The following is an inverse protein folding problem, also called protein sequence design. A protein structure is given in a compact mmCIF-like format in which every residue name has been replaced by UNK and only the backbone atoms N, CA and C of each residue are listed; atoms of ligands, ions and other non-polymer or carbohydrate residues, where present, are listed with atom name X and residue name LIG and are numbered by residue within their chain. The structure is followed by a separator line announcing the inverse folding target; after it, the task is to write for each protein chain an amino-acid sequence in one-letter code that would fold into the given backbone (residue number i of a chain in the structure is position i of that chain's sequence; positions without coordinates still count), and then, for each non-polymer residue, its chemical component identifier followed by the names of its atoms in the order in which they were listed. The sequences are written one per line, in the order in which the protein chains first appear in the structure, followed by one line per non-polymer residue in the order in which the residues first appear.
data_IF_958962775262
#
_entry.id   IF_958962775262
#
_cell.length_a   1.000
_cell.length_b   1.000
_cell.length_c   1.000
_cell.angle_alpha   90.00
_cell.angle_beta   90.00
_cell.angle_gamma   90.00
#
_symmetry.space_group_name_H-M   'P 1'
#
loop_
_entity.id
_entity.type
_entity.pdbx_description
1 polymer ?
#
# COMPACT_ATOMS: atom_id res chain seq x y z
N UNK A 1 63.12 25.70 12.00
CA UNK A 1 62.14 26.88 13.44
C UNK A 1 60.64 26.76 12.68
N UNK A 2 60.01 26.33 13.46
CA UNK A 2 58.37 25.92 14.74
C UNK A 2 57.69 25.73 13.38
N UNK A 3 57.26 24.21 13.41
CA UNK A 3 56.06 24.22 14.16
C UNK A 3 54.59 25.23 13.86
N UNK A 4 53.67 24.22 13.02
CA UNK A 4 52.48 24.48 13.45
C UNK A 4 51.34 23.23 13.08
N UNK A 5 51.52 22.30 13.60
CA UNK A 5 50.47 20.94 14.10
C UNK A 5 48.96 22.28 14.25
N UNK A 6 47.86 21.51 13.28
CA UNK A 6 46.65 21.70 14.04
C UNK A 6 46.15 20.30 13.89
N UNK A 7 45.55 20.12 15.40
CA UNK A 7 44.91 18.66 15.81
C UNK A 7 43.89 18.89 15.00
N UNK A 8 43.42 18.00 14.27
CA UNK A 8 41.59 17.04 14.46
C UNK A 8 41.18 16.59 15.25
N UNK A 9 40.63 16.98 16.52
CA UNK A 9 39.88 15.98 16.88
C UNK A 9 39.32 14.95 16.56
N UNK A 10 39.48 13.55 16.91
CA UNK A 10 38.74 12.54 16.47
C UNK A 10 37.61 12.41 17.71
N UNK A 11 36.47 12.58 17.53
CA UNK A 11 35.00 12.93 18.25
C UNK A 11 34.28 11.43 17.76
N UNK A 12 35.33 10.17 18.62
CA UNK A 12 34.31 9.01 18.48
C UNK A 12 33.14 8.84 19.27
N UNK A 13 32.03 9.16 18.67
CA UNK A 13 30.76 8.93 19.31
C UNK A 13 30.58 7.36 19.92
N UNK A 14 30.84 6.83 20.48
CA UNK A 14 30.34 5.46 20.61
C UNK A 14 28.94 5.44 20.72
N UNK A 15 28.11 4.88 19.49
CA UNK A 15 26.80 4.71 19.77
C UNK A 15 26.83 2.81 20.55
N UNK A 16 26.02 3.23 21.84
CA UNK A 16 25.86 2.59 22.16
C UNK A 16 24.81 1.52 21.92
N UNK A 17 25.07 0.40 21.29
CA UNK A 17 23.73 -0.27 20.70
C UNK A 17 22.21 -0.48 21.49
N UNK A 18 21.27 0.46 21.23
CA UNK A 18 20.10 -0.48 21.48
C UNK A 18 19.96 -1.08 21.19
N UNK A 19 20.08 -2.73 21.30
CA UNK A 19 19.31 -3.93 20.86
C UNK A 19 17.44 -3.61 21.73
N UNK A 20 16.98 -3.01 20.47
CA UNK A 20 15.42 -3.08 20.37
C UNK A 20 14.75 -4.66 20.04
N UNK A 21 14.67 -5.14 21.17
CA UNK A 21 14.00 -6.63 21.11
C UNK A 21 12.96 -6.66 20.13
N UNK A 22 13.37 -7.94 18.98
CA UNK A 22 12.71 -8.00 17.93
C UNK A 22 11.08 -8.52 18.52
N UNK A 23 10.20 -7.81 18.59
CA UNK A 23 8.57 -8.10 18.55
C UNK A 23 8.56 -9.26 17.42
N UNK A 24 8.75 -10.54 18.20
CA UNK A 24 7.82 -11.57 17.24
C UNK A 24 6.97 -11.30 17.15
N UNK A 25 6.62 -11.20 15.54
CA UNK A 25 5.26 -10.78 15.17
C UNK A 25 4.22 -12.22 14.77
N UNK A 26 3.71 -12.58 16.05
CA UNK A 26 3.11 -14.05 15.60
C UNK A 26 2.07 -13.61 14.39
N UNK A 27 1.55 -14.92 14.20
CA UNK A 27 0.78 -14.68 12.43
C UNK A 27 -0.03 -15.97 12.45
N UNK A 28 -1.59 -15.97 11.92
CA UNK A 28 -1.92 -16.41 12.00
C UNK A 28 -2.20 -17.03 10.85
N UNK A 29 -1.69 -18.42 10.11
CA UNK A 29 -1.81 -18.97 9.45
C UNK A 29 -2.82 -19.77 8.44
N UNK A 30 -3.58 -19.33 7.24
CA UNK A 30 -5.19 -19.93 6.82
C UNK A 30 -4.24 -21.16 6.21
N UNK A 31 -5.51 -22.56 5.66
CA UNK A 31 -4.98 -23.11 4.67
C UNK A 31 -4.17 -22.80 3.45
N UNK A 32 -4.88 -21.74 2.50
CA UNK A 32 -4.88 -21.22 1.69
C UNK A 32 -3.21 -20.38 1.69
N UNK A 33 -2.59 -20.45 2.80
CA UNK A 33 -1.31 -19.45 2.93
C UNK A 33 -1.41 -18.54 3.23
N UNK A 34 -2.71 -17.76 3.62
CA UNK A 34 -3.00 -16.42 3.51
C UNK A 34 -1.96 -16.58 4.71
N UNK A 35 -1.62 -15.13 5.08
CA UNK A 35 -1.14 -14.54 6.88
C UNK A 35 -2.42 -13.15 7.43
N UNK A 36 -2.19 -13.28 8.55
CA UNK A 36 -2.83 -12.13 9.12
C UNK A 36 -1.81 -11.90 10.48
N UNK A 37 -1.68 -10.82 10.92
CA UNK A 37 -0.96 -10.41 12.25
C UNK A 37 -1.43 -10.56 13.42
N UNK A 38 -1.25 -11.49 14.50
CA UNK A 38 -2.04 -11.30 15.64
C UNK A 38 -1.37 -9.77 16.63
N UNK A 39 -2.07 -8.91 16.52
CA UNK A 39 -1.49 -7.34 17.38
C UNK A 39 -1.19 -7.67 19.08
N UNK A 40 -1.77 -8.84 19.62
CA UNK A 40 -1.61 -9.14 20.74
C UNK A 40 -1.98 -10.67 21.33
N UNK A 41 -1.83 -11.33 22.69
CA UNK A 41 -2.77 -11.99 23.59
C UNK A 41 -3.64 -11.05 24.76
N UNK A 42 -4.56 -11.97 24.65
CA UNK A 42 -5.43 -12.07 26.02
C UNK A 42 -5.42 -9.94 26.31
N UNK A 43 -6.05 -9.23 25.45
CA UNK A 43 -5.94 -7.92 25.43
C UNK A 43 -7.01 -7.68 24.58
N UNK A 44 -8.03 -6.29 25.13
CA UNK A 44 -8.96 -5.62 24.11
C UNK A 44 -8.67 -5.62 22.30
N UNK A 45 -9.22 -5.83 21.63
CA UNK A 45 -9.38 -5.95 20.37
C UNK A 45 -9.27 -4.00 19.72
N UNK A 46 -8.75 -4.01 19.03
CA UNK A 46 -9.02 -2.35 18.41
C UNK A 46 -9.66 -2.49 17.12
N UNK A 47 -9.68 -1.60 16.10
CA UNK A 47 -9.64 -1.46 14.69
C UNK A 47 -9.00 -2.25 14.11
N UNK A 48 -9.72 -2.94 13.20
CA UNK A 48 -8.59 -3.77 11.72
C UNK A 48 -7.36 -4.39 12.52
N UNK A 49 -7.36 -4.97 13.74
CA UNK A 49 -6.92 -5.99 14.79
C UNK A 49 -7.49 -7.52 14.77
N UNK A 50 -6.42 -8.23 14.69
CA UNK A 50 -6.37 -10.02 15.39
C UNK A 50 -5.64 -10.13 17.03
N UNK A 51 -6.65 -10.25 17.64
CA UNK A 51 -6.00 -10.76 18.78
C UNK A 51 -6.25 -12.50 19.31
N UNK A 52 -5.73 -12.76 19.90
CA UNK A 52 -5.51 -14.53 20.56
C UNK A 52 -6.02 -14.10 21.81
N UNK A 53 -7.16 -14.73 22.04
CA UNK A 53 -7.48 -14.92 23.72
C UNK A 53 -7.41 -16.34 24.45
N UNK A 54 -6.71 -16.43 25.47
CA UNK A 54 -7.02 -17.70 26.47
C UNK A 54 -8.22 -17.86 26.55
N UNK A 55 -8.54 -19.18 27.24
CA UNK A 55 -10.40 -19.68 27.48
C UNK A 55 -10.48 -19.08 28.79
N UNK A 56 -9.69 -18.46 29.78
CA UNK A 56 -10.03 -18.14 30.91
C UNK A 56 -9.89 -16.44 30.63
N UNK A 57 -9.45 -15.62 30.04
CA UNK A 57 -9.32 -14.41 29.68
C UNK A 57 -10.77 -14.18 29.08
N UNK A 58 -10.97 -15.17 28.31
CA UNK A 58 -12.20 -14.45 27.45
C UNK A 58 -13.60 -14.33 28.03
N UNK A 59 -14.10 -15.81 28.40
CA UNK A 59 -14.63 -16.30 29.75
C UNK A 59 -15.11 -15.06 30.81
N UNK A 60 -13.75 -14.38 30.91
CA UNK A 60 -13.54 -13.13 31.86
C UNK A 60 -13.96 -11.23 31.12
N UNK A 61 -13.80 -11.37 29.69
CA UNK A 61 -13.77 -10.19 29.07
C UNK A 61 -13.93 -10.94 27.69
N UNK A 62 -15.05 -11.19 27.19
CA UNK A 62 -15.92 -11.45 25.83
C UNK A 62 -15.55 -10.04 25.08
N UNK A 63 -15.48 -10.55 23.67
CA UNK A 63 -15.44 -9.46 22.49
C UNK A 63 -16.70 -9.13 22.79
N UNK A 64 -16.98 -7.88 21.84
CA UNK A 64 -17.98 -7.08 21.42
C UNK A 64 -18.57 -7.59 20.30
N UNK A 65 -20.19 -7.02 19.68
CA UNK A 65 -20.77 -7.55 18.83
C UNK A 65 -20.12 -7.11 17.58
N UNK A 66 -19.09 -6.08 17.58
CA UNK A 66 -18.20 -5.28 16.23
C UNK A 66 -17.84 -6.42 15.32
N UNK A 67 -17.40 -7.21 15.76
CA UNK A 67 -15.74 -8.76 15.27
C UNK A 67 -16.78 -9.63 14.71
N UNK A 68 -15.93 -10.31 14.47
CA UNK A 68 -15.95 -12.15 13.87
C UNK A 68 -14.97 -12.74 14.99
N UNK A 69 -15.30 -13.72 16.11
CA UNK A 69 -14.83 -14.60 17.12
C UNK A 69 -14.39 -15.86 16.31
N UNK A 70 -13.33 -16.47 17.07
CA UNK A 70 -13.26 -18.05 15.87
C UNK A 70 -12.55 -18.95 16.69
N UNK A 71 -13.41 -20.27 17.27
CA UNK A 71 -12.92 -21.10 18.26
C UNK A 71 -12.03 -21.97 17.51
N UNK A 72 -10.45 -21.59 18.32
CA UNK A 72 -9.61 -23.14 17.43
C UNK A 72 -9.65 -24.11 18.53
N UNK A 73 -9.53 -25.36 18.21
CA UNK A 73 -9.40 -26.75 19.22
C UNK A 73 -8.60 -27.43 18.45
N UNK A 74 -7.44 -27.90 19.16
CA UNK A 74 -6.52 -28.81 18.11
C UNK A 74 -5.91 -28.53 16.83
N UNK A 75 -5.54 -27.09 16.68
CA UNK A 75 -4.99 -26.37 15.67
C UNK A 75 -5.86 -26.31 14.47
N UNK A 76 -7.32 -26.59 14.93
CA UNK A 76 -8.33 -26.72 14.23
C UNK A 76 -9.77 -25.57 14.10
N UNK A 77 -10.29 -24.86 13.06
CA UNK A 77 -11.27 -24.24 13.76
C UNK A 77 -12.33 -25.16 13.85
N UNK A 78 -13.13 -24.64 15.24
CA UNK A 78 -14.19 -25.57 15.03
C UNK A 78 -15.34 -24.44 15.09
N UNK A 79 -15.63 -23.32 15.16
CA UNK A 79 -16.35 -22.48 15.02
C UNK A 79 -15.96 -21.05 14.35
N UNK A 80 -17.05 -20.58 13.76
CA UNK A 80 -16.65 -18.77 13.31
C UNK A 80 -17.99 -18.35 13.33
N UNK A 81 -17.60 -17.22 14.66
CA UNK A 81 -19.26 -16.30 15.04
C UNK A 81 -18.68 -14.93 14.87
N UNK A 82 -20.07 -14.84 13.24
CA UNK A 82 -20.20 -13.57 12.71
C UNK A 82 -20.84 -12.37 13.12
N UNK A 83 -20.30 -12.26 14.70
CA UNK A 83 -21.27 -11.07 15.53
C UNK A 83 -21.70 -9.60 14.81
N UNK A 84 -21.03 -9.26 13.94
CA UNK A 84 -20.97 -7.85 13.42
C UNK A 84 -21.83 -8.04 12.13
N UNK A 85 -21.53 -9.11 11.10
CA UNK A 85 -22.17 -9.42 10.54
C UNK A 85 -23.95 -9.88 10.85
N UNK A 86 -24.40 -10.86 11.49
CA UNK A 86 -25.40 -11.07 12.29
C UNK A 86 -26.41 -9.23 12.84
N UNK A 87 -25.61 -8.96 13.53
CA UNK A 87 -25.90 -7.29 13.98
C UNK A 87 -26.12 -5.93 12.90
N UNK A 88 -25.29 -6.19 12.43
CA UNK A 88 -25.10 -4.35 11.51
C UNK A 88 -25.40 -5.00 9.94
N UNK A 89 -24.94 -6.36 9.40
CA UNK A 89 -25.70 -6.76 7.90
C UNK A 89 -27.21 -7.25 8.09
N UNK A 90 -27.05 -8.04 8.91
CA UNK A 90 -28.57 -9.10 8.70
C UNK A 90 -29.20 -8.24 9.65
N UNK A 91 -29.52 -7.56 10.40
CA UNK A 91 -30.14 -7.01 11.56
C UNK A 91 -30.56 -8.10 12.33
N UNK A 92 -30.43 -9.03 12.64
CA UNK A 92 -30.01 -9.85 13.58
C UNK A 92 -29.97 -9.28 15.38
N UNK A 93 -30.39 -10.12 15.98
CA UNK A 93 -29.82 -10.22 17.59
C UNK A 93 -28.25 -10.20 17.77
N UNK A 94 -27.94 -10.07 18.14
CA UNK A 94 -26.03 -10.64 18.83
C UNK A 94 -26.13 -11.99 19.24
N UNK A 95 -25.52 -13.01 18.30
CA UNK A 95 -25.58 -14.32 18.86
C UNK A 95 -24.77 -14.74 20.21
N UNK A 96 -24.13 -13.34 20.70
CA UNK A 96 -23.48 -13.26 21.69
C UNK A 96 -21.74 -14.26 21.59
N UNK A 97 -21.08 -14.17 22.62
CA UNK A 97 -19.73 -14.29 22.70
C UNK A 97 -19.71 -16.41 22.11
N UNK A 98 -18.85 -16.64 22.26
CA UNK A 98 -18.29 -18.13 22.02
C UNK A 98 -18.28 -19.13 22.96
N UNK A 99 -18.78 -19.60 23.86
CA UNK A 99 -19.16 -20.13 25.17
C UNK A 99 -18.23 -21.52 24.64
N UNK A 100 -17.03 -20.88 25.58
CA UNK A 100 -15.41 -22.25 25.22
C UNK A 100 -15.30 -22.68 26.65
N UNK A 101 -15.29 -23.95 26.47
CA UNK A 101 -15.24 -24.89 28.02
C UNK A 101 -13.76 -25.38 28.39
N UNK A 102 -12.84 -24.52 28.28
CA UNK A 102 -11.33 -24.90 28.52
C UNK A 102 -9.87 -24.96 27.54
N UNK A 103 -11.10 -25.70 26.35
CA UNK A 103 -9.76 -26.44 25.41
C UNK A 103 -9.80 -25.34 24.33
N UNK A 104 -8.72 -25.20 23.69
CA UNK A 104 -8.17 -24.03 22.97
C UNK A 104 -8.25 -23.39 23.04
N UNK A 105 -7.76 -22.02 22.08
CA UNK A 105 -8.45 -20.49 22.28
C UNK A 105 -9.20 -20.22 21.28
N UNK A 106 -9.60 -18.36 21.26
CA UNK A 106 -10.18 -17.69 20.65
C UNK A 106 -9.16 -16.74 19.44
N UNK A 107 -9.53 -16.60 18.64
CA UNK A 107 -8.88 -15.63 17.65
C UNK A 107 -10.38 -14.72 17.85
N UNK A 108 -10.15 -13.46 17.83
CA UNK A 108 -10.94 -12.39 17.60
C UNK A 108 -10.55 -11.41 16.58
N UNK A 109 -11.61 -11.09 15.35
CA UNK A 109 -10.78 -10.07 14.57
C UNK A 109 -11.91 -8.75 14.56
N UNK A 110 -11.12 -7.87 14.76
CA UNK A 110 -12.31 -6.62 13.64
C UNK A 110 -11.92 -5.63 12.55
N UNK A 111 -12.72 -5.35 11.94
CA UNK A 111 -12.26 -4.52 10.60
C UNK A 111 -11.52 -5.20 9.43
N UNK A 112 -10.70 -5.04 9.30
CA UNK A 112 -9.30 -5.80 8.08
C UNK A 112 -8.89 -7.67 9.10
N UNK A 113 -9.45 -7.45 10.01
CA UNK A 113 -8.93 -9.04 10.36
C UNK A 113 -9.86 -9.77 10.48
N UNK A 114 -11.95 -8.84 10.63
CA UNK A 114 -12.88 -9.61 10.44
C UNK A 114 -12.65 -10.22 8.70
N UNK A 115 -12.57 -9.23 7.86
CA UNK A 115 -12.78 -9.35 5.81
C UNK A 115 -11.93 -10.75 6.42
N UNK A 116 -10.31 -10.97 6.63
CA UNK A 116 -9.47 -11.58 6.34
C UNK A 116 -10.08 -13.44 7.32
N UNK A 117 -10.30 -12.99 8.11
CA UNK A 117 -11.22 -14.28 8.82
C UNK A 117 -12.04 -15.10 7.92
N UNK A 118 -13.40 -14.18 7.77
CA UNK A 118 -14.17 -14.58 6.98
C UNK A 118 -13.58 -15.16 4.94
N UNK A 119 -13.10 -14.15 4.59
CA UNK A 119 -12.07 -14.86 3.65
C UNK A 119 -11.28 -16.06 3.33
N UNK A 120 -10.81 -16.16 4.61
CA UNK A 120 -9.82 -16.92 4.54
C UNK A 120 -10.07 -18.48 5.52
N UNK A 121 -10.61 -18.67 6.62
CA UNK A 121 -11.14 -19.64 7.79
C UNK A 121 -12.41 -20.25 7.66
N UNK A 122 -12.66 -21.51 8.01
CA UNK A 122 -13.70 -22.22 7.72
C UNK A 122 -13.77 -23.45 8.78
N UNK A 123 -14.69 -23.59 9.51
CA UNK A 123 -14.98 -24.71 10.45
C UNK A 123 -14.59 -25.79 9.39
N UNK A 124 -13.22 -26.32 10.36
CA UNK A 124 -12.39 -27.85 10.05
C UNK A 124 -11.03 -26.86 9.63
N UNK A 125 -10.61 -25.80 8.82
CA UNK A 125 -9.72 -25.76 8.83
C UNK A 125 -8.75 -25.76 9.29
N UNK A 126 -7.51 -26.23 9.36
CA UNK A 126 -5.81 -26.05 9.77
C UNK A 126 -5.58 -24.41 10.40
N UNK A 127 -5.10 -24.00 11.45
CA UNK A 127 -4.72 -23.18 11.52
C UNK A 127 -3.45 -23.15 12.42
N UNK A 128 -2.25 -22.64 11.71
CA UNK A 128 -1.07 -22.66 12.37
C UNK A 128 -1.03 -21.14 12.68
N UNK A 129 -0.55 -21.06 14.14
CA UNK A 129 -0.42 -19.60 15.09
C UNK A 129 1.10 -20.04 15.26
N UNK A 130 1.96 -18.86 14.20
CA UNK A 130 3.57 -19.30 14.15
C UNK A 130 4.27 -17.81 14.23
N UNK A 131 5.38 -17.95 14.59
CA UNK A 131 6.70 -16.66 14.25
C UNK A 131 5.86 -17.17 12.56
N UNK A 132 5.78 -15.54 11.91
CA UNK A 132 6.06 -15.09 10.45
C UNK A 132 7.17 -16.32 9.90
N UNK A 133 6.45 -17.03 9.37
CA UNK A 133 7.84 -17.48 8.77
C UNK A 133 8.47 -17.19 7.28
N UNK A 134 9.03 -16.07 7.12
CA UNK A 134 9.45 -15.56 6.14
C UNK A 134 10.36 -16.19 5.34
N UNK A 135 9.37 -16.64 4.38
CA UNK A 135 9.98 -17.34 3.23
C UNK A 135 10.73 -16.37 2.27
N UNK A 136 12.42 -16.49 2.84
CA UNK A 136 13.29 -15.31 1.88
C UNK A 136 13.93 -16.58 0.72
N UNK A 137 13.62 -15.62 -0.14
CA UNK A 137 14.75 -16.04 -1.24
C UNK A 137 16.35 -16.37 -1.22
N UNK A 138 16.91 -16.49 -2.13
CA UNK A 138 18.32 -17.00 -2.29
C UNK A 138 19.01 -15.70 -1.72
N UNK A 139 18.96 -14.61 -1.93
CA UNK A 139 19.13 -13.46 -1.73
C UNK A 139 19.11 -12.47 -0.11
N UNK A 140 17.94 -13.29 0.66
CA UNK A 140 17.57 -12.72 1.64
C UNK A 140 16.43 -11.91 1.54
N UNK A 141 15.44 -11.86 0.67
CA UNK A 141 14.35 -11.08 0.09
C UNK A 141 13.25 -11.40 0.56
N UNK A 142 12.45 -10.86 1.82
CA UNK A 142 11.25 -11.87 1.73
C UNK A 142 9.90 -11.85 0.33
N UNK A 143 9.30 -12.88 0.07
CA UNK A 143 8.85 -13.14 -1.08
C UNK A 143 7.46 -12.43 -0.96
N UNK A 144 6.83 -11.40 -2.29
CA UNK A 144 5.91 -10.98 -1.88
C UNK A 144 4.65 -11.67 -1.84
N UNK A 145 3.55 -11.46 -1.31
CA UNK A 145 2.43 -12.12 -1.18
C UNK A 145 1.51 -12.56 -2.69
N UNK A 146 1.17 -13.76 -3.19
CA UNK A 146 1.04 -14.52 -4.15
C UNK A 146 -0.47 -13.72 -5.06
N UNK A 147 -1.45 -13.36 -3.90
CA UNK A 147 -2.69 -12.59 -4.16
C UNK A 147 -2.84 -11.72 -3.48
N UNK A 148 -3.24 -10.36 -3.65
CA UNK A 148 -4.21 -9.32 -3.01
C UNK A 148 -5.45 -8.80 -3.31
N UNK A 149 -6.50 -8.68 -2.87
CA UNK A 149 -7.72 -8.49 -2.95
C UNK A 149 -7.53 -6.96 -3.51
N UNK A 150 -8.55 -6.46 -4.73
CA UNK A 150 -8.83 -5.53 -4.76
C UNK A 150 -9.32 -4.23 -4.08
N UNK A 151 -8.87 -3.21 -3.69
CA UNK A 151 -10.13 -2.89 -3.25
C UNK A 151 -10.23 -1.17 -4.39
N UNK A 152 -12.20 -1.73 -3.91
CA UNK A 152 -12.72 -0.90 -5.03
C UNK A 152 -13.17 0.82 -5.27
N UNK A 153 -13.97 0.93 -6.16
CA UNK A 153 -13.53 2.10 -6.96
C UNK A 153 -12.84 2.85 -7.92
N UNK A 154 -12.04 2.10 -8.42
CA UNK A 154 -11.26 2.66 -9.49
C UNK A 154 -10.76 1.36 -10.86
N UNK A 155 -10.39 1.57 -11.97
CA UNK A 155 -9.89 0.90 -12.59
C UNK A 155 -7.97 0.90 -12.44
N UNK A 156 -7.41 0.45 -12.01
CA UNK A 156 -6.13 0.58 -11.48
C UNK A 156 -4.93 -0.84 -12.13
N UNK A 157 -3.69 -0.43 -11.89
CA UNK A 157 -2.77 -1.57 -11.95
C UNK A 157 -1.75 -1.04 -10.87
N UNK A 158 -1.70 -2.06 -10.05
CA UNK A 158 -0.89 -1.61 -8.72
C UNK A 158 0.35 -3.28 -8.81
N UNK A 159 1.54 -2.43 -8.75
CA UNK A 159 2.54 -3.52 -8.79
C UNK A 159 3.22 -3.51 -7.39
N UNK A 160 3.29 -4.24 -6.43
CA UNK A 160 3.01 -3.72 -4.71
C UNK A 160 4.38 -4.91 -4.44
N UNK A 161 5.20 -4.55 -3.29
CA UNK A 161 6.22 -5.34 -2.86
C UNK A 161 5.78 -6.47 -2.05
N UNK A 162 7.14 -7.03 -1.50
CA UNK A 162 6.27 -7.69 0.05
C UNK A 162 6.61 -6.47 0.81
N UNK A 163 6.90 -7.23 2.30
CA UNK A 163 6.64 -6.25 3.48
C UNK A 163 8.12 -6.66 3.78
N UNK A 164 9.28 -5.96 3.89
CA UNK A 164 10.62 -6.47 4.11
C UNK A 164 11.43 -5.09 4.30
N UNK A 165 12.48 -5.19 4.51
CA UNK A 165 13.84 -4.33 4.56
C UNK A 165 13.73 -2.97 3.72
N UNK A 166 12.97 -2.40 2.80
CA UNK A 166 12.88 -1.83 2.04
C UNK A 166 13.22 -0.42 2.70
N UNK A 167 13.63 0.68 1.83
CA UNK A 167 14.47 1.78 2.30
C UNK A 167 13.60 3.14 1.09
N UNK A 168 13.04 2.40 0.28
CA UNK A 168 12.53 3.01 -0.98
C UNK A 168 11.38 2.38 -2.46
N UNK A 169 11.80 2.75 -3.20
CA UNK A 169 11.49 2.83 -4.51
C UNK A 169 11.32 3.90 -5.19
N UNK A 170 12.04 3.91 -6.28
CA UNK A 170 12.64 4.84 -7.60
C UNK A 170 12.05 4.14 -8.85
N UNK A 171 11.54 5.03 -10.03
CA UNK A 171 11.41 4.52 -11.57
C UNK A 171 11.87 5.73 -12.19
N UNK A 172 11.61 5.58 -13.64
CA UNK A 172 11.98 6.11 -14.96
C UNK A 172 10.28 6.07 -15.43
N UNK A 173 10.01 6.93 -15.52
CA UNK A 173 8.15 6.69 -16.07
C UNK A 173 7.81 7.57 -17.28
N UNK A 174 7.60 6.73 -18.41
CA UNK A 174 7.15 8.17 -19.64
C UNK A 174 5.39 8.33 -19.79
N UNK A 175 4.67 9.68 -19.60
CA UNK A 175 3.65 9.66 -18.84
C UNK A 175 2.82 9.39 -20.02
N UNK A 176 1.95 8.21 -19.54
CA UNK A 176 0.60 7.82 -20.89
C UNK A 176 0.10 8.90 -21.03
N UNK A 177 -0.80 9.08 -22.17
CA UNK A 177 -1.81 10.10 -22.91
C UNK A 177 -3.40 9.88 -22.39
N UNK A 178 -3.83 10.54 -21.26
CA UNK A 178 -5.26 10.31 -20.87
C UNK A 178 -6.36 10.98 -21.56
N UNK A 179 -7.38 10.12 -21.72
CA UNK A 179 -8.80 10.67 -22.77
C UNK A 179 -10.03 10.53 -21.62
N UNK A 180 -10.61 11.32 -21.31
CA UNK A 180 -11.42 11.37 -20.46
C UNK A 180 -13.22 11.16 -21.10
N UNK A 181 -14.12 10.78 -20.19
CA UNK A 181 -15.41 10.12 -20.86
C UNK A 181 -16.08 11.22 -21.11
N UNK A 182 -16.23 12.07 -21.98
CA UNK A 182 -17.42 13.59 -22.29
C UNK A 182 -18.69 12.90 -21.54
N UNK A 183 -19.52 11.76 -21.51
CA UNK A 183 -20.34 11.68 -20.52
C UNK A 183 -20.93 11.35 -19.59
N UNK A 184 -19.55 11.50 -18.64
CA UNK A 184 -19.67 11.04 -17.34
C UNK A 184 -18.98 12.09 -16.65
N UNK A 185 -19.32 12.87 -16.56
CA UNK A 185 -19.22 14.28 -15.86
C UNK A 185 -19.94 14.49 -14.56
N UNK A 186 -19.48 15.37 -14.10
CA UNK A 186 -20.07 15.99 -12.65
C UNK A 186 -20.83 16.52 -13.08
N UNK A 187 -22.48 16.80 -12.44
CA UNK A 187 -23.59 17.39 -12.30
C UNK A 187 -23.16 18.91 -12.10
N UNK A 188 -22.22 19.49 -11.36
CA UNK A 188 -21.85 20.64 -10.71
C UNK A 188 -20.94 21.24 -10.88
N UNK A 189 -19.68 20.83 -11.60
CA UNK A 189 -19.00 21.42 -11.89
C UNK A 189 -18.52 21.15 -13.43
N UNK A 190 -19.66 20.25 -14.32
CA UNK A 190 -19.10 19.59 -15.63
C UNK A 190 -17.65 19.22 -15.83
N UNK A 191 -17.10 18.71 -14.86
CA UNK A 191 -15.45 17.71 -14.76
C UNK A 191 -15.84 16.38 -14.86
N UNK A 192 -14.67 15.72 -15.74
CA UNK A 192 -14.91 14.52 -15.52
C UNK A 192 -15.14 14.09 -14.08
N UNK A 193 -16.04 12.78 -13.91
CA UNK A 193 -15.68 11.55 -13.15
C UNK A 193 -14.52 11.20 -12.59
N UNK A 194 -13.60 10.81 -14.12
CA UNK A 194 -12.27 9.98 -14.06
C UNK A 194 -11.46 10.52 -14.44
N UNK A 195 -10.16 10.54 -13.09
CA UNK A 195 -9.11 11.43 -12.96
C UNK A 195 -7.82 10.08 -13.45
N UNK A 196 -7.10 10.69 -13.89
CA UNK A 196 -5.49 9.39 -13.90
C UNK A 196 -4.90 10.24 -13.20
N UNK A 197 -3.96 8.87 -12.84
CA UNK A 197 -2.73 9.08 -11.77
C UNK A 197 -1.71 7.75 -12.35
N UNK A 198 -0.65 8.58 -11.78
CA UNK A 198 0.59 7.49 -11.55
C UNK A 198 1.43 7.77 -10.41
N UNK A 199 1.49 7.09 -9.45
CA UNK A 199 2.40 7.35 -7.92
C UNK A 199 3.06 6.26 -7.81
N UNK A 200 3.76 6.46 -6.87
CA UNK A 200 4.40 5.28 -6.05
C UNK A 200 3.87 5.52 -4.19
N UNK A 201 4.61 5.01 -3.56
CA UNK A 201 3.78 4.64 -1.89
C UNK A 201 4.16 3.74 -1.22
N UNK A 202 3.06 3.51 -0.24
CA UNK A 202 4.04 2.24 0.58
C UNK A 202 2.98 1.91 1.57
N UNK A 203 3.26 0.99 2.38
CA UNK A 203 2.57 0.31 3.58
C UNK A 203 3.92 0.41 4.61
N UNK A 204 3.67 0.58 6.23
CA UNK A 204 4.78 0.07 7.13
C UNK A 204 3.84 0.25 8.20
N UNK A 205 3.91 -1.67 8.67
CA UNK A 205 3.48 -1.63 10.19
C UNK A 205 1.97 -1.63 10.12
N UNK A 206 1.14 -1.82 9.01
CA UNK A 206 -0.30 -2.19 8.65
C UNK A 206 -1.13 -0.85 9.21
N UNK A 207 -0.27 0.60 9.28
CA UNK A 207 -0.97 1.77 9.54
C UNK A 207 -1.61 2.41 8.81
N UNK A 208 -0.97 3.12 7.63
CA UNK A 208 -1.50 4.18 6.53
C UNK A 208 -0.74 3.76 5.35
N UNK A 209 -1.83 3.91 3.93
CA UNK A 209 -1.10 3.15 2.90
C UNK A 209 -0.89 5.08 2.49
N UNK A 210 0.06 5.12 2.05
CA UNK A 210 0.86 6.21 1.14
C UNK A 210 0.48 5.83 -0.17
N UNK A 211 0.17 7.33 -1.18
CA UNK A 211 0.01 7.51 -2.17
C UNK A 211 0.88 8.93 -2.47
N UNK A 212 2.01 8.78 -3.18
CA UNK A 212 3.09 9.86 -3.79
C UNK A 212 3.83 9.83 -4.93
N UNK A 213 3.10 10.78 -6.16
CA UNK A 213 3.65 10.83 -7.40
C UNK A 213 2.90 11.65 -8.02
N UNK A 214 2.63 12.04 -9.28
CA UNK A 214 1.71 12.58 -10.13
C UNK A 214 0.02 12.51 -10.57
N UNK A 215 -0.68 13.51 -10.73
CA UNK A 215 -1.86 12.95 -10.59
C UNK A 215 -2.33 14.09 -11.94
N UNK A 216 -3.60 14.02 -12.44
CA UNK A 216 -4.05 14.54 -13.96
C UNK A 216 -4.41 15.57 -13.22
N UNK A 217 -4.41 17.20 -13.39
CA UNK A 217 -4.50 18.39 -13.15
C UNK A 217 -4.93 19.82 -14.12
N UNK A 218 -5.13 20.69 -13.35
CA UNK A 218 -5.31 21.82 -14.25
C UNK A 218 -4.00 22.53 -14.38
N UNK A 219 -3.66 23.40 -14.97
CA UNK A 219 -2.48 24.25 -15.44
C UNK A 219 -3.35 25.72 -15.05
N UNK A 220 -2.28 26.48 -14.56
CA UNK A 220 -2.40 27.97 -14.76
C UNK A 220 -1.31 28.67 -15.65
N UNK A 221 -1.87 29.61 -16.42
CA UNK A 221 -0.78 30.54 -17.15
C UNK A 221 0.13 31.55 -16.57
N UNK A 222 0.81 32.03 -16.76
CA UNK A 222 1.43 33.05 -16.05
C UNK A 222 0.46 34.49 -15.71
N UNK A 223 -0.37 34.43 -16.30
CA UNK A 223 -1.66 35.50 -15.61
C UNK A 223 -2.56 34.65 -14.72
N UNK A 224 -2.17 33.70 -14.37
CA UNK A 224 -3.00 32.89 -13.21
C UNK A 224 -4.49 32.52 -13.83
N UNK A 225 -3.97 32.86 -15.11
CA UNK A 225 -5.68 32.00 -15.80
C UNK A 225 -5.83 30.65 -16.23
N UNK A 226 -6.75 29.55 -15.07
CA UNK A 226 -6.78 28.53 -15.12
C UNK A 226 -7.27 28.14 -16.86
N UNK A 227 -6.86 26.80 -16.92
CA UNK A 227 -7.07 26.01 -17.59
C UNK A 227 -8.42 25.24 -18.02
N UNK A 228 -9.11 25.05 -18.80
CA UNK A 228 -10.78 24.64 -19.27
C UNK A 228 -10.80 23.05 -18.83
N UNK A 229 -9.61 22.95 -18.86
CA UNK A 229 -9.77 21.24 -18.41
C UNK A 229 -8.37 20.47 -17.92
N UNK A 230 -8.23 19.90 -16.92
CA UNK A 230 -7.03 18.94 -16.77
C UNK A 230 -6.31 18.79 -17.93
N UNK A 231 -5.15 19.25 -17.80
CA UNK A 231 -4.34 19.10 -18.91
C UNK A 231 -2.46 18.65 -18.53
N UNK A 232 -2.24 18.76 -17.77
CA UNK A 232 -0.86 18.35 -17.79
C UNK A 232 -1.02 17.31 -16.12
N UNK A 233 -0.21 16.87 -16.08
CA UNK A 233 0.50 15.91 -14.38
C UNK A 233 0.92 16.96 -13.29
N UNK A 234 0.72 16.85 -11.89
CA UNK A 234 1.32 17.68 -11.19
C UNK A 234 1.43 16.73 -10.02
N UNK A 235 2.66 16.97 -9.02
CA UNK A 235 3.28 16.09 -7.95
C UNK A 235 2.21 15.86 -6.39
N UNK A 236 1.63 15.15 -6.19
CA UNK A 236 0.42 15.10 -4.98
C UNK A 236 1.45 13.84 -4.42
N UNK A 237 1.20 14.04 -2.90
CA UNK A 237 1.25 13.25 -2.10
C UNK A 237 -0.05 13.29 -0.91
N UNK A 238 -0.63 11.81 -0.77
CA UNK A 238 -1.60 11.51 0.60
C UNK A 238 -1.06 10.54 1.00
N UNK A 239 -1.25 10.81 2.85
CA UNK A 239 -1.26 9.79 3.70
C UNK A 239 -3.19 10.23 3.89
N UNK A 240 -3.09 10.53 5.66
CA UNK A 240 -4.15 10.88 5.84
C UNK A 240 -5.45 12.26 5.82
N UNK A 241 -4.49 13.50 4.83
CA UNK A 241 -4.43 14.27 4.13
C UNK A 241 -3.60 14.31 2.53
N UNK A 242 -4.62 15.46 1.66
CA UNK A 242 -4.40 15.25 0.39
C UNK A 242 -3.41 16.38 0.57
N UNK A 243 -2.91 16.61 -0.58
CA UNK A 243 -1.46 17.42 -0.41
C UNK A 243 -0.72 17.94 -2.02
N UNK A 244 -0.45 19.08 -2.42
CA UNK A 244 0.09 18.97 -3.72
C UNK A 244 1.34 19.79 -4.22
N UNK A 245 1.87 19.55 -5.21
CA UNK A 245 3.06 21.11 -5.16
C UNK A 245 2.49 22.04 -5.68
N UNK A 246 3.34 23.18 -5.65
CA UNK A 246 2.52 24.56 -6.11
C UNK A 246 1.82 24.52 -7.30
N UNK A 247 0.74 25.17 -7.32
CA UNK A 247 0.21 25.39 -9.41
C UNK A 247 1.23 25.98 -9.94
N UNK A 248 2.07 25.78 -9.99
CA UNK A 248 3.35 26.27 -11.11
C UNK A 248 3.75 25.80 -12.38
N UNK A 249 3.91 26.55 -13.18
CA UNK A 249 4.72 25.86 -14.58
C UNK A 249 5.51 25.17 -14.10
N UNK A 250 6.42 25.41 -13.49
CA UNK A 250 7.64 24.24 -13.34
C UNK A 250 7.25 23.16 -12.68
N UNK A 251 6.19 22.74 -12.57
CA UNK A 251 5.77 21.50 -11.66
C UNK A 251 4.83 20.58 -12.47
N UNK A 252 4.36 21.62 -13.89
CA UNK A 252 3.72 20.76 -14.41
C UNK A 252 4.75 19.73 -15.64
N UNK A 253 3.93 18.38 -15.84
CA UNK A 253 4.31 17.34 -16.86
C UNK A 253 3.21 16.98 -17.60
N UNK A 254 3.76 16.63 -18.70
CA UNK A 254 2.91 16.64 -19.92
C UNK A 254 2.71 14.86 -20.35
N UNK A 255 1.55 14.40 -20.88
CA UNK A 255 1.99 13.42 -21.77
C UNK A 255 3.02 13.24 -22.96
N UNK A 256 3.70 11.65 -22.72
CA UNK A 256 4.84 11.74 -23.20
C UNK A 256 6.23 12.27 -22.82
N UNK A 257 6.18 12.95 -22.11
CA UNK A 257 7.09 13.31 -21.15
C UNK A 257 7.78 11.97 -20.32
N UNK A 258 9.38 12.08 -20.04
CA UNK A 258 9.85 11.02 -19.17
C UNK A 258 10.19 11.97 -17.66
N UNK A 259 9.58 11.29 -16.67
CA UNK A 259 9.64 11.58 -15.18
C UNK A 259 9.99 10.89 -14.59
N UNK A 260 11.51 11.35 -13.81
CA UNK A 260 12.04 10.25 -12.65
C UNK A 260 11.39 10.37 -11.65
N UNK A 261 10.75 9.22 -10.72
CA UNK A 261 10.12 9.63 -9.66
C UNK A 261 10.38 8.58 -8.51
N UNK A 262 10.49 9.26 -6.75
CA UNK A 262 11.33 8.12 -6.39
C UNK A 262 10.36 8.74 -4.68
N UNK A 263 10.00 7.63 -4.12
CA UNK A 263 9.53 7.54 -2.31
C UNK A 263 10.26 7.17 -1.70
N UNK A 264 11.50 7.79 -1.01
CA UNK A 264 12.56 7.31 -0.11
C UNK A 264 11.98 7.50 1.38
N UNK A 265 12.43 6.16 2.18
CA UNK A 265 12.41 6.52 3.70
C UNK A 265 13.33 7.74 3.97
N UNK A 266 13.05 9.06 4.31
CA UNK A 266 13.85 10.49 5.04
C UNK A 266 14.03 10.32 6.62
N UNK A 267 13.42 9.50 6.96
CA UNK A 267 13.22 9.13 8.33
C UNK A 267 12.21 8.29 9.50
N UNK A 268 12.56 8.31 10.69
CA UNK A 268 11.65 7.97 11.29
C UNK A 268 10.14 8.84 11.04
N UNK A 269 9.07 7.68 10.37
CA UNK A 269 7.67 7.89 10.30
C UNK A 269 7.66 9.46 9.13
N UNK A 270 8.69 9.49 8.44
CA UNK A 270 8.77 10.15 7.17
C UNK A 270 9.29 9.38 5.43
N UNK A 271 8.34 10.13 5.19
CA UNK A 271 8.93 9.61 3.34
C UNK A 271 9.47 11.08 2.67
N UNK A 272 10.01 10.38 1.71
CA UNK A 272 10.45 11.70 0.44
C UNK A 272 9.77 11.96 -0.83
N UNK A 273 9.30 12.34 -0.98
CA UNK A 273 8.72 12.45 -2.41
C UNK A 273 9.78 13.12 -3.59
N UNK A 274 10.52 12.75 -4.63
CA UNK A 274 11.07 13.57 -5.63
C UNK A 274 10.36 13.07 -6.50
N UNK A 275 10.49 14.07 -7.10
CA UNK A 275 9.59 13.84 -9.05
C UNK A 275 10.55 15.33 -10.01
N UNK A 276 11.16 14.57 -10.99
CA UNK A 276 11.92 14.99 -11.30
C UNK A 276 12.12 15.38 -13.23
N UNK A 277 12.30 16.01 -14.17
CA UNK A 277 12.49 15.19 -15.56
C UNK A 277 14.11 15.43 -15.93
N UNK A 278 14.67 14.88 -14.29
CA UNK A 278 16.31 14.91 -15.14
C UNK A 278 17.21 16.19 -15.17
N UNK A 279 16.36 17.14 -15.44
CA UNK A 279 16.88 18.41 -16.52
C UNK A 279 16.55 20.13 -15.26
N UNK A 280 15.29 20.60 -15.65
CA UNK A 280 15.11 21.95 -15.13
C UNK A 280 14.06 22.24 -13.95
N UNK A 281 13.13 20.62 -14.32
CA UNK A 281 12.02 20.86 -13.69
C UNK A 281 12.44 19.25 -12.69
N UNK A 282 11.95 19.90 -10.93
CA UNK A 282 12.11 19.41 -9.87
C UNK A 282 11.51 19.52 -8.36
N UNK A 283 10.72 18.72 -8.10
CA UNK A 283 9.80 18.82 -7.16
C UNK A 283 10.46 17.91 -5.90
N UNK A 284 10.41 18.19 -4.96
CA UNK A 284 10.93 17.35 -3.44
C UNK A 284 10.23 18.03 -2.46
N UNK A 285 10.05 16.86 -1.59
CA UNK A 285 9.09 17.58 0.08
C UNK A 285 9.50 15.64 0.82
N UNK A 286 9.20 16.16 1.92
CA UNK A 286 9.47 15.44 2.99
C UNK A 286 8.46 15.65 3.67
N UNK A 287 7.70 14.36 3.72
CA UNK A 287 6.23 14.49 4.23
C UNK A 287 5.69 13.29 5.69
N UNK A 288 4.72 13.52 6.25
CA UNK A 288 4.91 12.46 7.25
C UNK A 288 4.27 11.20 6.85
N UNK A 289 4.42 9.83 7.33
CA UNK A 289 4.30 8.57 6.95
C UNK A 289 4.21 7.75 7.89
N UNK A 290 3.10 7.75 9.05
CA UNK A 290 3.35 6.52 10.35
C UNK A 290 3.20 5.37 10.33
N UNK A 291 4.16 4.84 10.60
CA UNK A 291 4.39 3.35 10.30
C UNK A 291 6.25 2.92 9.47
N UNK A 292 6.45 4.14 8.91
CA UNK A 292 7.54 4.51 8.07
C UNK A 292 8.60 4.19 9.78
N UNK A 293 9.01 3.92 10.57
CA UNK A 293 9.67 4.14 11.40
C UNK A 293 11.16 2.66 11.45
N UNK A 294 12.04 3.11 11.71
CA UNK A 294 13.61 2.32 11.81
C UNK A 294 13.01 0.45 12.30
N UNK A 295 13.56 -0.69 11.65
CA UNK A 295 13.61 -2.04 11.79
C UNK A 295 12.01 -2.14 11.56
N UNK A 296 11.09 -1.27 11.25
CA UNK A 296 9.42 -2.11 10.79
C UNK A 296 9.53 -2.38 9.25
N UNK A 297 8.89 -3.62 8.97
CA UNK A 297 9.24 -4.22 7.65
C UNK A 297 7.97 -3.42 6.86
N UNK A 298 8.67 -3.21 5.31
CA UNK A 298 7.79 -2.07 4.34
C UNK A 298 7.14 -2.48 3.64
N UNK A 299 6.25 -2.02 3.15
CA UNK A 299 5.93 -2.27 1.24
C UNK A 299 6.31 -1.06 0.66
N UNK A 300 6.21 -1.52 -0.73
CA UNK A 300 6.73 -0.14 -1.95
C UNK A 300 5.65 -0.87 -2.81
N UNK A 301 4.74 -0.11 -3.35
CA UNK A 301 4.11 -0.02 -4.53
C UNK A 301 4.07 1.26 -5.74
N UNK A 302 3.99 0.39 -6.73
CA UNK A 302 3.59 1.99 -7.74
C UNK A 302 1.84 1.32 -8.40
N UNK A 303 1.94 2.16 -8.88
CA UNK A 303 0.49 2.51 -9.32
C UNK A 303 0.27 3.19 -10.74
N UNK A 304 -0.56 3.04 -11.62
CA UNK A 304 -1.35 3.60 -12.76
C UNK A 304 -2.97 3.47 -12.76
N UNK A 305 -3.92 4.43 -12.46
CA UNK A 305 -4.78 4.52 -12.23
C UNK A 305 -5.39 5.29 -13.00
N UNK A 306 -6.80 4.99 -13.14
CA UNK A 306 -8.32 5.53 -13.51
C UNK A 306 -9.05 5.56 -12.50
N UNK A 307 -8.88 6.61 -11.31
CA UNK A 307 -9.61 6.85 -10.32
C UNK A 307 -10.70 7.42 -10.32
N UNK A 308 -12.15 7.48 -9.66
CA UNK A 308 -12.95 7.96 -10.01
C UNK A 308 -13.54 8.66 -8.92
N UNK A 309 -13.68 9.92 -9.17
CA UNK A 309 -14.40 10.74 -8.02
C UNK A 309 -15.42 10.01 -7.23
N UNK A 310 -15.89 10.34 -5.72
CA UNK A 310 -16.87 9.89 -4.51
C UNK A 310 -17.26 8.53 -5.01
N UNK A 311 -16.32 7.45 -5.36
CA UNK A 311 -16.75 5.82 -5.56
C UNK A 311 -15.65 5.51 -4.68
N UNK A 312 -14.75 5.96 -3.62
CA UNK A 312 -13.76 5.13 -3.16
C UNK A 312 -14.58 3.83 -2.49
N UNK A 313 -14.06 3.12 -2.57
CA UNK A 313 -15.05 1.57 -1.58
C UNK A 313 -16.00 1.13 -2.17
N UNK A 314 -16.26 2.26 -3.36
CA UNK A 314 -18.15 1.32 -4.27
C UNK A 314 -17.43 1.03 -5.46
N UNK A 315 -18.51 -0.22 -5.82
CA UNK A 315 -18.39 -0.36 -6.94
C UNK A 315 -18.06 -0.01 -7.92
N UNK A 316 -16.92 -0.58 -9.03
CA UNK A 316 -16.23 0.76 -9.89
C UNK A 316 -17.84 0.99 -11.34
N UNK A 317 -17.94 2.46 -11.60
CA UNK A 317 -18.75 2.51 -12.43
C UNK A 317 -18.44 2.05 -14.09
N UNK A 318 -19.11 2.15 -15.16
CA UNK A 318 -18.66 1.94 -16.60
C UNK A 318 -18.23 3.45 -17.14
N UNK A 319 -17.30 3.31 -17.84
CA UNK A 319 -16.68 4.44 -18.57
C UNK A 319 -15.76 4.67 -19.54
N UNK A 320 -15.70 5.39 -20.80
CA UNK A 320 -14.91 5.38 -21.89
C UNK A 320 -13.32 5.87 -21.58
N UNK A 321 -13.45 6.41 -20.59
CA UNK A 321 -12.05 7.23 -20.28
C UNK A 321 -11.14 5.68 -20.34
N UNK A 322 -10.04 6.36 -21.27
CA UNK A 322 -8.69 5.35 -20.79
C UNK A 322 -7.13 6.39 -20.87
N UNK A 323 -6.35 5.49 -20.37
CA UNK A 323 -4.98 6.09 -20.55
C UNK A 323 -3.81 5.26 -20.79
N UNK A 324 -3.33 5.74 -22.34
CA UNK A 324 -2.51 4.73 -23.06
C UNK A 324 -1.06 5.35 -23.02
N UNK A 325 -0.18 4.32 -23.32
CA UNK A 325 1.21 4.84 -23.92
C UNK A 325 2.16 5.16 -22.83
N UNK A 326 1.50 4.81 -21.61
CA UNK A 326 2.54 4.93 -20.07
C UNK A 326 3.44 3.87 -19.97
N UNK A 327 4.58 3.77 -19.88
CA UNK A 327 6.49 2.95 -19.19
C UNK A 327 6.52 3.37 -18.37
N UNK A 328 6.77 2.73 -17.82
CA UNK A 328 7.27 2.45 -16.60
C UNK A 328 8.99 1.63 -17.65
N UNK A 329 10.20 2.89 -17.69
CA UNK A 329 11.23 2.41 -18.51
C UNK A 329 12.09 1.62 -17.51
N UNK A 330 11.97 2.00 -16.21
CA UNK A 330 12.86 1.58 -15.20
C UNK A 330 11.79 1.36 -13.80
N UNK A 331 12.17 0.32 -12.84
CA UNK A 331 11.33 0.32 -11.34
C UNK A 331 12.47 -0.21 -10.56
N UNK A 332 12.69 0.10 -9.47
CA UNK A 332 13.82 -0.39 -8.69
C UNK A 332 13.12 -0.15 -7.30
N UNK A 333 12.96 -1.47 -6.36
CA UNK A 333 12.76 -0.90 -5.31
C UNK A 333 14.77 -0.78 -4.55
N UNK A 334 14.58 0.00 -2.96
CA UNK A 334 15.83 0.73 -3.01
C UNK A 334 15.98 -0.41 -1.24
N UNK A 335 16.82 -0.71 -0.99
CA UNK A 335 17.89 -1.40 -0.05
C UNK A 335 18.73 -0.74 1.01
N UNK A 336 19.07 -0.45 1.94
CA UNK A 336 20.40 0.28 2.30
C UNK A 336 20.09 1.64 3.04
N UNK A 337 20.67 2.30 3.11
CA UNK A 337 20.66 3.71 2.81
C UNK A 337 21.12 4.68 2.51
N UNK A 338 20.86 5.93 2.08
CA UNK A 338 21.38 7.34 1.46
C UNK A 338 21.95 6.63 0.30
N UNK A 339 22.69 7.63 -0.17
CA UNK A 339 23.14 7.51 -1.97
C UNK A 339 23.73 5.83 -2.36
N UNK A 340 24.32 5.14 -1.09
CA UNK A 340 24.60 3.46 -1.14
C UNK A 340 23.34 2.68 -1.29
N UNK A 341 22.07 3.26 -1.17
CA UNK A 341 21.27 2.26 -1.16
C UNK A 341 21.53 1.29 -2.20
N UNK A 342 20.85 -0.40 -2.49
CA UNK A 342 21.42 -1.00 -3.34
C UNK A 342 20.26 -0.19 -4.63
N UNK A 343 19.52 -0.71 -6.28
CA UNK A 343 18.84 -0.76 -6.09
C UNK A 343 18.38 -1.81 -7.01
N UNK A 344 17.48 -2.63 -6.81
CA UNK A 344 17.24 -4.29 -6.99
C UNK A 344 15.64 -3.93 -8.28
N UNK A 345 15.66 -4.17 -9.19
CA UNK A 345 14.92 -4.53 -10.40
C UNK A 345 13.75 -4.98 -9.66
N UNK A 346 12.26 -4.29 -9.34
CA UNK A 346 11.06 -4.30 -9.42
C UNK A 346 10.60 -5.38 -10.79
N UNK A 347 10.95 -6.81 -10.73
CA UNK A 347 10.77 -7.92 -11.55
C UNK A 347 9.59 -7.96 -10.92
N UNK A 348 9.02 -9.00 -11.93
CA UNK A 348 7.94 -10.39 -11.50
C UNK A 348 7.63 -10.86 -10.17
N UNK A 349 9.32 -11.00 -10.43
CA UNK A 349 9.06 -11.58 -8.56
C UNK A 349 9.23 -11.07 -6.83
N UNK A 350 9.60 -9.66 -7.07
CA UNK A 350 9.48 -9.18 -5.95
C UNK A 350 7.92 -8.45 -5.81
N UNK A 351 6.94 -8.37 -6.70
CA UNK A 351 5.46 -7.92 -6.88
C UNK A 351 4.50 -8.63 -6.93
N UNK A 352 3.86 -8.37 -6.19
CA UNK A 352 2.22 -9.04 -6.23
C UNK A 352 1.90 -8.08 -7.76
N UNK A 353 0.93 -8.45 -8.34
CA UNK A 353 0.09 -7.94 -9.59
C UNK A 353 -0.82 -7.90 -9.65
N UNK A 354 -1.97 -6.61 -9.67
CA UNK A 354 -2.91 -6.58 -8.54
C UNK A 354 -3.29 -5.71 -10.38
N UNK A 355 -4.57 -6.35 -11.11
CA UNK A 355 -5.46 -5.52 -11.54
C UNK A 355 -6.63 -5.12 -11.81
N UNK A 356 -7.06 -4.12 -11.38
CA UNK A 356 -7.94 -3.51 -10.45
C UNK A 356 -8.85 -3.11 -11.79
N UNK A 357 -10.68 -3.45 -11.55
CA UNK A 357 -11.37 -4.08 -10.52
C UNK A 357 -11.49 -5.54 -11.35
N UNK A 358 -11.01 -5.41 -12.69
CA UNK A 358 -10.63 -6.56 -13.37
C UNK A 358 -9.41 -6.69 -14.14
N UNK A 359 -8.97 -7.92 -14.98
CA UNK A 359 -7.93 -7.55 -15.65
C UNK A 359 -8.38 -7.66 -17.14
N UNK A 360 -9.40 -7.72 -17.28
CA UNK A 360 -9.88 -7.36 -19.28
C UNK A 360 -9.47 -5.64 -19.01
N UNK A 361 -9.75 -5.15 -18.19
CA UNK A 361 -9.59 -3.35 -18.60
C UNK A 361 -7.94 -2.72 -18.59
N UNK A 362 -7.36 -4.25 -18.36
CA UNK A 362 -5.95 -3.27 -18.46
C UNK A 362 -4.63 -4.61 -19.18
N UNK A 363 -3.99 -3.50 -20.04
CA UNK A 363 -2.88 -4.06 -20.82
C UNK A 363 -1.72 -3.91 -20.48
N UNK A 364 -1.00 -4.88 -20.00
CA UNK A 364 0.89 -5.04 -19.42
C UNK A 364 1.87 -5.76 -20.34
N UNK A 365 2.33 -4.80 -20.48
CA UNK A 365 3.25 -5.59 -21.64
C UNK A 365 5.07 -5.24 -20.99
N UNK A 366 5.77 -6.42 -20.74
CA UNK A 366 6.84 -6.39 -19.87
C UNK A 366 7.64 -6.11 -20.95
N UNK A 367 8.90 -4.86 -20.70
CA UNK A 367 9.45 -4.45 -21.91
C UNK A 367 10.79 -4.96 -21.83
N UNK A 368 11.21 -4.74 -20.39
CA UNK A 368 12.23 -5.40 -19.95
C UNK A 368 12.47 -5.92 -18.27
N UNK A 369 12.80 -6.74 -18.06
CA UNK A 369 12.20 -7.26 -17.09
C UNK A 369 13.75 -6.95 -15.93
N UNK A 370 14.65 -6.77 -16.66
CA UNK A 370 16.26 -6.61 -15.94
C UNK A 370 16.24 -5.48 -14.84
N UNK A 371 14.92 -4.10 -15.75
CA UNK A 371 14.93 -3.04 -15.48
C UNK A 371 13.57 -2.80 -14.92
N UNK A 372 12.43 -3.72 -14.47
CA UNK A 372 11.23 -3.81 -13.91
C UNK A 372 10.45 -2.77 -14.80
N UNK A 373 10.84 -2.95 -16.32
CA UNK A 373 9.95 -2.48 -17.58
C UNK A 373 8.98 -3.12 -17.63
N UNK A 374 7.37 -1.94 -17.61
CA UNK A 374 6.33 -2.60 -18.06
C UNK A 374 5.99 -1.26 -19.07
N UNK A 375 4.89 -1.49 -20.17
CA UNK A 375 3.98 -0.72 -20.76
C UNK A 375 3.04 -1.20 -20.15
N UNK A 376 1.76 -0.42 -20.00
CA UNK A 376 0.97 -0.53 -19.07
C UNK A 376 -0.32 1.10 -19.78
N UNK A 377 -1.41 0.34 -20.45
CA UNK A 377 -3.04 0.82 -20.91
C UNK A 377 -3.68 0.67 -19.87
N UNK A 378 -4.53 1.42 -19.89
CA UNK A 378 -6.02 1.12 -18.77
C UNK A 378 -6.71 1.85 -19.63
N UNK A 379 -8.18 0.72 -19.94
CA UNK A 379 -9.16 1.47 -20.27
C UNK A 379 -10.74 1.17 -19.24
N UNK A 380 -11.43 2.07 -19.35
CA UNK A 380 -12.83 1.91 -18.22
C UNK A 380 -13.99 1.32 -19.23
N UNK A 381 -13.73 0.82 -20.58
CA UNK A 381 -14.04 -0.29 -21.28
C UNK A 381 -12.94 -1.32 -21.84
N UNK A 382 -13.11 -2.73 -21.50
CA UNK A 382 -12.19 -3.99 -22.05
C UNK A 382 -12.24 -3.30 -23.74
N UNK A 383 -10.85 -3.53 -23.88
CA UNK A 383 -10.64 -3.68 -25.15
C UNK A 383 -10.57 -5.20 -25.60
N UNK A 384 -11.91 -5.46 -26.75
CA UNK A 384 -12.45 -6.83 -27.16
C UNK A 384 -10.86 -7.42 -27.71
#
# INVERSE_FOLDING_TARGET
MRFRCIHWLILIVIFAAAQAAAQNKLQVTAPNNQTFAVAGKDRRVNADELVQYTPDFYKKNPTNQSGVDVLVVDDRVALVQDRAGAVYLEKKPDPGAIKIDGKGYILSGNGAARKWILANLKVGDAVKIGEAVVVKNSSGEVAPAVSIPCFAGAYYRKAVSSFDVWTGIAGLVKLGTPKTDENRLDEKDKQPLDNFSVYMGGNAGGKTEVDAGLTWEFTSDENGKRSARRNAFRPFWRTKTWNSAPDEKRFYFYPGETVQMAVLVAGPNKLRLIVSDGKAKTFQTDFDAEGFAPNVARQFKRVNAIDQRYNEGKPVQPTRAEIVGAEWLQTALLRGEGAGAKQIPMDKTRFTDMRCANESHIVVNTLDQAKGAEKIDIFGTPKK
#
